data_IF_686304201357
#
_entry.id   IF_686304201357
#
_cell.length_a   1.000
_cell.length_b   1.000
_cell.length_c   1.000
_cell.angle_alpha   90.00
_cell.angle_beta   90.00
_cell.angle_gamma   90.00
#
_symmetry.space_group_name_H-M   'P 1'
#
loop_
_entity.id
_entity.type
_entity.pdbx_description
1 polymer ?
#
# COMPACT_ATOMS: atom_id res chain seq x y z
N UNK A 1 -7.22 40.67 -55.99
CA UNK A 1 -6.02 40.63 -55.26
C UNK A 1 -6.82 41.09 -54.09
N UNK A 2 -6.51 40.44 -52.72
CA UNK A 2 -6.55 40.73 -51.31
C UNK A 2 -7.82 41.14 -50.86
N UNK A 3 -8.10 40.60 -49.36
CA UNK A 3 -7.68 40.02 -48.59
C UNK A 3 -8.91 39.35 -47.69
N UNK A 4 -9.29 38.54 -47.41
CA UNK A 4 -8.46 37.99 -46.10
C UNK A 4 -9.05 37.85 -44.54
N UNK A 5 -10.15 37.99 -44.31
CA UNK A 5 -10.69 38.02 -42.78
C UNK A 5 -10.81 36.61 -42.42
N UNK A 6 -9.72 36.78 -41.25
CA UNK A 6 -9.31 35.51 -40.99
C UNK A 6 -9.50 35.99 -38.88
N UNK A 7 -10.99 36.01 -38.60
CA UNK A 7 -11.04 35.86 -37.32
C UNK A 7 -10.72 34.50 -36.56
N UNK A 8 -9.77 34.16 -35.95
CA UNK A 8 -9.54 32.88 -35.27
C UNK A 8 -9.04 33.20 -33.82
N UNK A 9 -10.16 33.29 -33.03
CA UNK A 9 -10.24 33.48 -31.65
C UNK A 9 -10.47 31.73 -31.47
N UNK A 10 -9.79 31.13 -31.51
CA UNK A 10 -10.10 29.91 -30.39
C UNK A 10 -9.54 29.93 -28.95
N UNK A 11 -9.89 30.50 -28.01
CA UNK A 11 -9.75 30.50 -26.31
C UNK A 11 -10.34 29.81 -26.08
N UNK A 12 -9.60 28.23 -25.71
CA UNK A 12 -9.69 27.15 -25.15
C UNK A 12 -8.01 26.61 -24.10
N UNK A 13 -8.37 27.13 -23.10
CA UNK A 13 -8.94 26.62 -21.96
C UNK A 13 -8.16 25.87 -20.71
N UNK A 14 -7.62 26.50 -19.71
CA UNK A 14 -6.89 25.75 -19.17
C UNK A 14 -6.30 24.59 -18.90
N UNK A 15 -5.49 23.73 -19.20
CA UNK A 15 -5.37 22.62 -18.59
C UNK A 15 -5.68 22.43 -17.09
N UNK A 16 -6.57 21.93 -16.39
CA UNK A 16 -6.85 21.40 -15.12
C UNK A 16 -5.61 20.60 -14.79
N UNK A 17 -4.23 20.95 -14.29
CA UNK A 17 -3.45 20.09 -13.68
C UNK A 17 -3.87 20.08 -12.31
N UNK A 18 -5.34 19.17 -12.11
CA UNK A 18 -6.02 18.73 -10.69
C UNK A 18 -4.71 18.30 -9.80
N UNK A 19 -4.04 18.98 -8.85
CA UNK A 19 -3.35 18.61 -7.72
C UNK A 19 -3.46 17.25 -7.05
N UNK A 20 -2.34 16.30 -7.66
CA UNK A 20 -2.42 15.19 -6.86
C UNK A 20 -2.13 15.57 -5.18
N UNK A 21 -3.68 15.52 -4.38
CA UNK A 21 -3.89 15.23 -3.22
C UNK A 21 -3.47 13.99 -3.13
N UNK A 22 -2.23 13.25 -2.75
CA UNK A 22 -2.05 12.59 -1.84
C UNK A 22 -2.48 12.61 -0.48
N UNK A 23 -3.70 11.93 -0.10
CA UNK A 23 -4.58 11.73 1.24
C UNK A 23 -3.83 10.98 1.90
N UNK A 24 -2.78 10.09 1.06
CA UNK A 24 -2.05 8.96 2.18
C UNK A 24 -1.25 9.57 3.43
N UNK A 25 -0.84 10.75 3.29
CA UNK A 25 -0.06 11.13 4.71
C UNK A 25 -0.21 11.18 5.56
N UNK A 26 -1.81 11.54 6.05
CA UNK A 26 -1.96 12.48 7.36
C UNK A 26 -2.61 11.19 8.49
N UNK A 27 -2.64 9.90 7.91
CA UNK A 27 -2.94 8.72 8.87
C UNK A 27 -1.93 7.85 9.48
N UNK A 28 -0.70 7.22 9.15
CA UNK A 28 0.39 7.23 9.26
C UNK A 28 0.42 7.98 10.79
N UNK A 29 0.43 9.31 10.95
CA UNK A 29 1.19 9.51 11.87
C UNK A 29 0.16 9.93 13.35
N UNK A 30 -1.34 9.08 13.38
CA UNK A 30 -1.90 8.51 14.20
C UNK A 30 -2.03 7.15 15.32
N UNK A 31 -0.94 6.24 14.68
CA UNK A 31 -0.62 5.45 15.15
C UNK A 31 -0.07 5.59 16.46
N UNK A 32 1.09 6.62 16.60
CA UNK A 32 2.29 7.02 17.40
C UNK A 32 1.85 7.21 18.41
N UNK A 33 0.89 7.37 18.83
CA UNK A 33 -0.04 7.56 20.13
C UNK A 33 -0.82 7.13 20.70
N UNK A 34 0.56 6.41 21.90
CA UNK A 34 0.21 6.97 23.67
C UNK A 34 0.98 6.16 24.40
N UNK A 35 2.07 6.51 24.64
CA UNK A 35 2.32 6.66 26.58
C UNK A 35 3.66 4.52 26.79
N UNK A 36 3.00 4.25 25.78
CA UNK A 36 3.70 2.39 26.44
C UNK A 36 4.75 1.84 24.92
N UNK A 37 6.18 1.78 25.55
CA UNK A 37 7.13 1.53 24.86
C UNK A 37 6.46 0.30 24.01
N UNK A 38 7.16 0.82 22.32
CA UNK A 38 6.75 -0.41 21.20
C UNK A 38 7.02 -1.92 21.85
N UNK A 39 6.09 -3.06 21.35
CA UNK A 39 6.44 -4.13 21.85
C UNK A 39 7.06 -4.62 20.89
N UNK A 40 8.06 -5.91 21.53
CA UNK A 40 9.37 -6.38 21.14
C UNK A 40 8.98 -7.31 19.73
N UNK A 41 10.02 -7.59 19.10
CA UNK A 41 9.43 -7.99 17.82
C UNK A 41 10.71 -8.74 17.18
N UNK A 42 11.49 -9.63 16.62
CA UNK A 42 12.78 -10.13 15.55
C UNK A 42 11.93 -9.59 14.36
N UNK A 43 13.67 -9.15 13.60
CA UNK A 43 13.08 -8.57 12.65
C UNK A 43 12.32 -10.31 11.47
N UNK A 44 12.99 -11.45 12.07
CA UNK A 44 12.95 -12.36 10.84
C UNK A 44 11.40 -12.48 11.49
N UNK A 45 10.77 -12.57 12.79
CA UNK A 45 9.75 -12.75 13.17
C UNK A 45 8.12 -12.11 12.21
N UNK A 46 9.15 -10.54 12.54
CA UNK A 46 8.08 -9.48 12.01
C UNK A 46 7.84 -9.93 10.38
N UNK A 47 8.70 -10.41 9.80
CA UNK A 47 9.04 -10.58 8.13
C UNK A 47 7.96 -12.20 7.73
N UNK A 48 8.21 -13.12 9.18
CA UNK A 48 7.94 -14.32 8.28
C UNK A 48 5.85 -13.82 8.60
N UNK A 49 5.19 -13.04 10.00
CA UNK A 49 3.64 -12.64 9.81
C UNK A 49 3.35 -11.66 8.37
N UNK A 50 4.30 -10.50 8.21
CA UNK A 50 3.88 -10.12 7.19
C UNK A 50 3.72 -10.71 5.67
N UNK A 51 4.50 -12.01 5.74
CA UNK A 51 4.71 -12.75 4.32
C UNK A 51 3.10 -13.48 4.46
N UNK A 52 3.23 -13.85 5.94
CA UNK A 52 2.07 -14.69 5.80
C UNK A 52 0.71 -14.24 5.99
N UNK A 53 0.40 -12.89 5.89
CA UNK A 53 -0.81 -11.93 5.89
C UNK A 53 -0.92 -11.48 4.24
N UNK A 54 0.47 -11.02 3.57
CA UNK A 54 0.29 -11.43 2.04
C UNK A 54 -0.23 -12.42 2.05
N UNK A 55 -0.01 -13.71 1.89
CA UNK A 55 -0.72 -14.80 0.91
C UNK A 55 -1.71 -14.64 1.53
N UNK A 56 -2.03 -14.60 3.02
CA UNK A 56 -3.58 -14.64 3.17
C UNK A 56 -4.52 -13.22 2.04
N UNK A 57 -4.01 -12.24 2.21
CA UNK A 57 -4.45 -11.09 0.96
C UNK A 57 -4.72 -11.59 -0.08
N UNK A 58 -3.67 -12.03 -0.27
CA UNK A 58 -3.62 -12.57 -1.76
C UNK A 58 -4.70 -13.68 -2.30
N UNK A 59 -4.76 -14.55 -1.11
CA UNK A 59 -5.99 -15.62 -1.09
C UNK A 59 -7.46 -14.93 -1.69
N UNK A 60 -7.48 -14.00 -0.35
CA UNK A 60 -8.91 -13.28 -0.26
C UNK A 60 -8.92 -12.31 -1.56
N UNK A 61 -8.12 -12.15 -2.30
CA UNK A 61 -8.37 -11.17 -3.77
C UNK A 61 -8.79 -12.48 -4.68
N UNK A 62 -7.96 -13.92 -4.27
CA UNK A 62 -8.12 -15.05 -5.33
C UNK A 62 -6.86 -14.55 -6.65
N UNK A 63 -6.01 -14.29 -6.09
CA UNK A 63 -5.14 -14.00 -7.08
C UNK A 63 -3.49 -14.62 -6.71
N UNK A 64 -2.50 -14.78 -7.64
CA UNK A 64 -1.65 -15.45 -7.10
C UNK A 64 -0.55 -14.47 -7.16
N UNK A 65 0.57 -14.75 -5.96
CA UNK A 65 1.70 -14.09 -6.06
C UNK A 65 2.72 -15.02 -7.03
N UNK A 66 3.26 -14.08 -7.97
CA UNK A 66 3.82 -13.90 -9.19
C UNK A 66 5.61 -14.03 -8.85
N UNK A 67 6.35 -14.72 -9.30
CA UNK A 67 7.76 -15.44 -9.56
C UNK A 67 8.53 -13.98 -10.17
N UNK A 68 7.54 -13.85 -10.85
CA UNK A 68 8.31 -12.45 -12.34
C UNK A 68 9.31 -11.41 -11.28
N UNK A 69 8.48 -10.54 -10.20
CA UNK A 69 9.23 -9.91 -9.35
C UNK A 69 9.39 -9.88 -8.16
N UNK A 70 10.69 -9.92 -7.76
CA UNK A 70 11.09 -10.15 -6.00
C UNK A 70 10.69 -9.52 -5.02
N UNK A 71 9.78 -9.92 -4.33
CA UNK A 71 9.34 -9.21 -2.96
C UNK A 71 10.80 -8.87 -2.28
N UNK A 72 10.38 -7.77 -1.62
CA UNK A 72 11.39 -6.65 -1.05
C UNK A 72 10.75 -6.68 0.69
N UNK A 73 11.61 -6.84 1.46
CA UNK A 73 11.49 -6.31 2.86
C UNK A 73 11.98 -4.97 2.67
N UNK A 74 11.50 -4.00 3.83
CA UNK A 74 12.06 -2.72 3.70
C UNK A 74 12.20 -2.60 5.54
N UNK A 75 13.06 -2.21 5.79
CA UNK A 75 13.26 -1.98 7.42
C UNK A 75 13.94 -0.29 7.76
N UNK A 76 12.56 0.65 7.97
CA UNK A 76 12.71 2.03 8.31
C UNK A 76 12.80 2.19 9.82
N UNK A 77 13.11 3.47 9.94
CA UNK A 77 13.14 4.15 11.39
C UNK A 77 11.43 4.41 11.50
N UNK A 78 10.86 4.15 12.72
CA UNK A 78 9.75 4.31 13.10
C UNK A 78 9.42 5.60 13.42
N UNK A 79 10.28 6.82 13.49
CA UNK A 79 10.40 8.38 13.45
C UNK A 79 10.18 8.81 11.76
N UNK A 80 10.76 8.08 11.26
CA UNK A 80 11.52 8.95 9.78
C UNK A 80 11.26 7.79 8.75
N UNK A 81 10.09 7.79 7.87
CA UNK A 81 10.13 7.00 6.57
C UNK A 81 10.96 7.21 5.61
N UNK A 82 11.23 5.92 5.10
CA UNK A 82 12.44 6.26 3.72
C UNK A 82 14.11 6.13 4.63
N UNK A 83 14.16 6.03 5.36
CA UNK A 83 15.66 6.13 6.35
C UNK A 83 15.78 4.83 6.91
N UNK A 84 16.83 3.89 6.57
CA UNK A 84 17.00 2.24 6.98
C UNK A 84 17.34 2.68 8.69
N UNK A 85 16.55 1.84 9.52
CA UNK A 85 16.67 1.24 10.66
C UNK A 85 17.98 0.75 10.95
N UNK A 86 18.78 1.45 12.12
CA UNK A 86 19.94 0.77 12.30
C UNK A 86 19.47 -1.12 13.07
N UNK A 87 20.82 -1.99 12.99
CA UNK A 87 19.84 -3.45 13.28
C UNK A 87 19.53 -3.40 14.69
N UNK A 88 19.76 -3.08 15.68
CA UNK A 88 19.78 -3.45 17.12
C UNK A 88 18.41 -2.00 17.45
N UNK A 89 18.32 -0.65 16.82
CA UNK A 89 17.28 0.27 16.88
C UNK A 89 15.53 -0.45 16.79
N UNK A 90 14.80 0.49 17.18
CA UNK A 90 13.25 0.11 16.85
C UNK A 90 13.39 0.59 15.33
N UNK A 91 12.43 0.06 14.70
CA UNK A 91 11.78 -0.52 13.07
C UNK A 91 10.52 -0.61 12.92
N UNK A 92 10.04 0.16 12.08
CA UNK A 92 8.94 -0.56 11.18
C UNK A 92 9.62 -1.55 9.84
N UNK A 93 8.86 -2.44 9.82
CA UNK A 93 8.87 -3.32 8.03
C UNK A 93 7.66 -3.15 7.26
N UNK A 94 8.02 -2.63 5.87
CA UNK A 94 7.31 -3.34 5.02
C UNK A 94 7.70 -3.97 4.21
N UNK A 95 6.34 -5.33 4.30
CA UNK A 95 7.12 -6.50 3.45
C UNK A 95 6.38 -6.60 2.07
N UNK A 96 6.88 -6.26 0.74
CA UNK A 96 6.03 -6.18 -0.45
C UNK A 96 6.36 -7.40 -1.35
N UNK A 97 4.97 -7.76 -1.76
CA UNK A 97 4.67 -8.45 -3.05
C UNK A 97 4.25 -8.20 -4.21
N UNK A 98 4.24 -9.02 -5.53
CA UNK A 98 3.24 -8.84 -6.76
C UNK A 98 2.78 -10.01 -7.37
N UNK A 99 1.20 -9.86 -7.42
CA UNK A 99 0.89 -11.14 -8.16
C UNK A 99 1.00 -10.26 -9.79
N UNK A 100 1.03 -11.37 -10.49
CA UNK A 100 0.19 -11.37 -12.13
C UNK A 100 -1.39 -11.81 -12.15
N UNK A 101 -1.56 -10.45 -12.48
CA UNK A 101 -3.40 -10.04 -13.23
C UNK A 101 -3.60 -9.48 -13.83
N UNK A 102 -4.17 -9.54 -15.42
CA UNK A 102 -4.57 -9.38 -16.43
C UNK A 102 -5.19 -7.44 -15.76
N UNK A 103 -5.09 -6.44 -16.50
CA UNK A 103 -5.56 -5.15 -15.63
C UNK A 103 -7.31 -5.54 -15.62
N UNK A 104 -8.14 -5.66 -16.29
CA UNK A 104 -9.38 -5.96 -16.72
C UNK A 104 -9.75 -6.97 -15.35
N UNK A 105 -9.15 -7.29 -14.54
CA UNK A 105 -9.45 -8.05 -13.26
C UNK A 105 -9.28 -7.45 -12.27
N UNK A 106 -8.68 -6.70 -12.29
CA UNK A 106 -7.83 -5.73 -11.00
C UNK A 106 -8.58 -5.07 -9.97
N UNK A 107 -9.87 -4.03 -10.69
CA UNK A 107 -11.01 -3.58 -9.39
C UNK A 107 -11.89 -4.97 -9.34
N UNK A 108 -12.00 -5.91 -9.87
CA UNK A 108 -12.86 -7.45 -9.78
C UNK A 108 -11.88 -7.73 -8.42
N UNK A 109 -10.55 -8.69 -8.72
CA UNK A 109 -9.73 -9.07 -7.38
C UNK A 109 -10.06 -7.90 -6.51
N UNK A 110 -9.91 -6.37 -6.23
CA UNK A 110 -9.63 -5.95 -4.85
C UNK A 110 -11.34 -5.40 -4.30
N UNK A 111 -12.10 -5.58 -5.47
CA UNK A 111 -13.49 -5.44 -4.64
C UNK A 111 -13.80 -7.01 -3.91
N UNK A 112 -13.33 -8.08 -4.37
CA UNK A 112 -13.25 -9.50 -3.71
C UNK A 112 -12.41 -9.11 -2.31
N UNK A 113 -11.01 -8.82 -2.23
CA UNK A 113 -10.60 -8.78 -1.21
C UNK A 113 -11.25 -7.56 0.01
N UNK A 114 -11.48 -6.49 -0.66
CA UNK A 114 -12.36 -5.40 0.43
C UNK A 114 -13.60 -5.97 1.52
N UNK A 115 -14.70 -7.35 0.48
CA UNK A 115 -15.20 -7.73 0.90
C UNK A 115 -15.08 -8.70 1.67
N UNK A 116 -13.71 -9.24 2.11
CA UNK A 116 -13.29 -10.14 2.02
C UNK A 116 -12.98 -9.89 3.91
N UNK A 117 -12.19 -8.52 3.95
CA UNK A 117 -12.31 -7.50 4.56
C UNK A 117 -12.96 -7.35 5.62
N UNK A 118 -13.94 -6.88 4.97
CA UNK A 118 -14.69 -6.15 5.62
C UNK A 118 -15.80 -7.13 6.71
N UNK A 119 -15.04 -8.55 6.41
CA UNK A 119 -16.01 -9.54 7.10
C UNK A 119 -15.21 -10.45 8.36
N UNK A 120 -13.17 -9.55 8.22
CA UNK A 120 -12.84 -10.06 9.62
C UNK A 120 -12.42 -9.19 11.07
N UNK A 121 -12.91 -9.72 12.21
CA UNK A 121 -13.30 -9.48 13.17
C UNK A 121 -11.47 -8.32 13.17
N UNK A 122 -11.59 -7.03 13.98
CA UNK A 122 -11.14 -6.35 13.66
C UNK A 122 -9.61 -5.80 12.41
N UNK A 123 -10.25 -5.70 11.67
CA UNK A 123 -9.93 -5.05 10.63
C UNK A 123 -10.85 -3.79 9.33
N UNK A 124 -10.37 -3.12 9.21
CA UNK A 124 -10.89 -1.67 8.69
C UNK A 124 -10.08 -1.35 7.72
N UNK A 125 -11.45 -1.68 6.61
CA UNK A 125 -10.79 -0.42 5.37
C UNK A 125 -11.13 0.45 5.37
N UNK A 126 -9.91 1.24 5.25
CA UNK A 126 -9.47 3.17 5.68
C UNK A 126 -9.68 4.12 4.67
N UNK A 127 -9.57 3.37 3.23
CA UNK A 127 -9.45 3.72 1.99
C UNK A 127 -9.68 2.60 0.67
N UNK A 128 -10.84 3.35 0.00
CA UNK A 128 -10.89 2.29 -1.28
C UNK A 128 -11.55 3.25 -2.47
N UNK A 129 -10.68 3.25 -3.59
CA UNK A 129 -10.76 3.65 -4.90
C UNK A 129 -10.77 2.99 -5.95
N UNK A 130 -11.34 3.15 -7.14
CA UNK A 130 -11.80 2.42 -8.13
C UNK A 130 -11.58 3.39 -9.54
N UNK A 131 -10.48 2.86 -10.25
CA UNK A 131 -10.27 4.02 -11.62
C UNK A 131 -10.99 2.81 -12.92
N UNK A 132 -12.16 2.91 -13.29
CA UNK A 132 -12.19 2.32 -14.52
C UNK A 132 -11.86 2.30 -15.67
N UNK A 133 -11.66 3.58 -16.24
CA UNK A 133 -11.10 3.71 -17.39
C UNK A 133 -9.95 3.53 -17.40
N UNK A 134 -9.09 3.20 -16.64
CA UNK A 134 -7.93 2.69 -16.39
C UNK A 134 -7.42 1.58 -15.89
N UNK A 135 -8.58 0.81 -15.65
CA UNK A 135 -8.54 -0.55 -15.35
C UNK A 135 -8.01 -0.77 -13.87
N UNK A 136 -7.54 0.25 -13.11
CA UNK A 136 -6.61 0.54 -11.66
C UNK A 136 -7.72 0.60 -10.47
N UNK A 137 -7.32 -0.06 -9.51
CA UNK A 137 -8.03 0.02 -8.03
C UNK A 137 -6.96 -0.28 -6.74
N UNK A 138 -7.00 0.57 -6.09
CA UNK A 138 -6.52 0.87 -4.50
C UNK A 138 -7.04 0.71 -3.68
N UNK A 139 -6.88 -0.15 -2.66
CA UNK A 139 -7.49 -0.89 -1.11
C UNK A 139 -6.26 -0.56 -0.16
N UNK A 140 -6.47 0.30 0.85
CA UNK A 140 -5.70 0.43 2.31
C UNK A 140 -7.08 0.15 3.37
N UNK A 141 -6.28 -0.86 4.17
CA UNK A 141 -6.76 -1.52 5.34
C UNK A 141 -5.97 -1.12 6.89
N UNK A 142 -6.85 -1.23 8.11
CA UNK A 142 -6.04 -1.33 9.17
C UNK A 142 -6.38 -2.64 9.97
N UNK A 143 -5.24 -3.77 10.25
CA UNK A 143 -5.18 -4.92 10.75
C UNK A 143 -5.10 -4.91 12.28
N UNK A 144 -6.01 -4.22 13.40
CA UNK A 144 -5.81 -4.12 14.50
C UNK A 144 -4.99 -5.78 14.98
N UNK A 145 -5.71 -6.38 14.91
CA UNK A 145 -5.12 -7.51 15.79
C UNK A 145 -3.41 -8.18 15.54
N UNK A 146 -3.04 -7.87 14.13
CA UNK A 146 -1.93 -8.21 13.81
C UNK A 146 -0.88 -6.91 14.16
N UNK A 147 -1.55 -5.79 14.58
CA UNK A 147 -0.64 -4.02 14.30
C UNK A 147 -0.38 -4.12 12.95
N UNK A 148 -1.17 -4.49 11.98
CA UNK A 148 -0.31 -4.00 10.74
C UNK A 148 -1.45 -2.70 9.88
N UNK A 149 -0.86 -2.59 8.91
CA UNK A 149 -1.61 -1.34 7.79
C UNK A 149 -1.45 -2.00 6.20
N UNK A 150 -2.13 -3.00 5.71
CA UNK A 150 -2.69 -3.51 4.37
C UNK A 150 -2.50 -2.07 3.20
N UNK A 151 -1.98 -2.35 2.63
CA UNK A 151 -2.00 -1.73 0.71
C UNK A 151 -2.33 -2.91 -0.41
N UNK A 152 -2.87 -2.28 -0.96
CA UNK A 152 -3.62 -3.44 -2.22
C UNK A 152 -3.60 -2.36 -3.04
N UNK A 153 -2.69 -2.19 -4.16
CA UNK A 153 -2.71 -1.30 -5.25
C UNK A 153 -2.52 -1.77 -7.32
N UNK A 154 -3.35 -1.36 -8.17
CA UNK A 154 -2.90 -1.65 -9.40
C UNK A 154 -1.27 -1.02 -9.16
N UNK A 155 -0.34 -1.52 -9.83
CA UNK A 155 0.54 -1.13 -9.68
C UNK A 155 1.36 -1.49 -11.25
N UNK A 156 2.80 -0.46 -11.65
CA UNK A 156 3.64 -0.39 -12.92
C UNK A 156 4.30 -1.80 -12.46
N UNK A 157 5.36 -2.43 -13.37
CA UNK A 157 4.42 -2.21 -14.96
C UNK A 157 2.96 -3.19 -15.00
N UNK A 158 2.47 -2.86 -15.82
CA UNK A 158 0.80 -3.28 -16.27
C UNK A 158 0.63 -4.69 -15.90
N UNK A 159 -0.29 -5.51 -15.81
CA UNK A 159 -0.70 -6.66 -15.41
C UNK A 159 0.39 -7.15 -13.51
N UNK A 160 0.10 -6.10 -13.33
CA UNK A 160 0.89 -5.89 -11.62
C UNK A 160 -0.32 -5.30 -10.95
N UNK A 161 -0.65 -6.38 -9.58
CA UNK A 161 -1.05 -5.72 -8.46
C UNK A 161 0.19 -6.15 -7.36
N UNK A 162 0.55 -4.73 -6.75
CA UNK A 162 1.42 -4.80 -5.52
C UNK A 162 0.32 -5.16 -4.34
N UNK A 163 1.02 -6.16 -3.68
CA UNK A 163 0.35 -6.63 -1.90
C UNK A 163 1.64 -5.89 -1.18
N UNK A 164 1.14 -4.67 0.00
CA UNK A 164 1.93 -4.92 0.66
C UNK A 164 1.53 -4.55 2.47
N UNK A 165 1.99 -5.49 3.49
CA UNK A 165 2.09 -5.11 4.68
C UNK A 165 2.97 -4.62 5.31
N UNK A 166 2.39 -3.22 6.33
CA UNK A 166 3.11 -2.26 6.64
C UNK A 166 3.03 -2.98 8.30
N UNK A 167 4.03 -2.54 8.94
CA UNK A 167 3.52 -2.94 10.61
C UNK A 167 3.58 -2.02 11.14
N UNK A 168 3.87 -1.74 12.49
CA UNK A 168 3.76 -0.36 13.48
C UNK A 168 5.63 -0.90 13.97
N UNK A 169 5.79 -0.13 14.76
CA UNK A 169 7.28 0.42 15.19
C UNK A 169 7.27 -1.28 16.33
N UNK A 170 8.17 -1.61 16.51
CA UNK A 170 8.86 -2.56 17.08
C UNK A 170 10.27 -2.45 17.46
N UNK A 171 10.60 -2.40 18.87
CA UNK A 171 11.79 -2.98 19.24
C UNK A 171 12.44 -4.51 19.01
N UNK A 172 13.59 -4.00 18.93
CA UNK A 172 14.13 -5.75 18.53
C UNK A 172 14.23 -6.47 19.80
N UNK A 173 14.43 -7.46 20.70
CA UNK A 173 14.60 -8.08 21.51
C UNK A 173 15.50 -8.00 22.74
N UNK A 174 15.28 -7.49 23.73
CA UNK A 174 16.75 -7.16 24.86
C UNK A 174 17.08 -8.77 25.37
N UNK A 175 18.19 -8.80 23.92
CA UNK A 175 19.51 -9.71 24.18
C UNK A 175 19.17 -10.60 23.46
N UNK A 176 20.46 -11.21 22.62
CA UNK A 176 21.75 -10.56 22.52
C UNK A 176 22.71 -12.16 21.60
N UNK A 177 23.87 -11.84 21.93
CA UNK A 177 24.70 -12.80 21.46
C UNK A 177 23.94 -14.09 22.00
#
# INVERSE_FOLDING_TARGET
MRDGYGSGRRRGGPIAATAVIAVAAVWWLAWSSAGAAPPRESRAAALATAQQQVRAVAADARIGISGRYNPGASYERCDRRGVRAPADGPYTLTYTAYADLPDRFHIAALRRLRAALERRDGVEVTAYEERPQVQEAQLDAVDRPHRAHLAVASAKPPHTVRLAVATECFRPPEDGR
#
